data_IF_439363289019
#
_entry.id   IF_439363289019
#
_cell.length_a   1.000
_cell.length_b   1.000
_cell.length_c   1.000
_cell.angle_alpha   90.00
_cell.angle_beta   90.00
_cell.angle_gamma   90.00
#
_symmetry.space_group_name_H-M   'P 1'
#
loop_
_entity.id
_entity.type
_entity.pdbx_description
1 polymer ?
#
# COMPACT_ATOMS: atom_id res chain seq x y z
N UNK A 1 1.18 -11.50 36.96
CA UNK A 1 2.02 -10.82 37.15
C UNK A 1 3.25 -11.48 35.82
N UNK A 2 3.63 -12.49 35.63
CA UNK A 2 4.25 -12.91 34.08
C UNK A 2 3.78 -12.66 33.02
N UNK A 3 2.65 -12.65 32.68
CA UNK A 3 1.78 -12.87 31.83
C UNK A 3 2.02 -11.74 31.08
N UNK A 4 1.35 -10.37 32.23
CA UNK A 4 0.89 -8.88 32.06
C UNK A 4 2.34 -8.39 31.62
N UNK A 5 3.43 -8.97 32.44
CA UNK A 5 4.91 -8.32 32.04
C UNK A 5 5.21 -8.56 30.46
N UNK A 6 4.80 -9.80 30.04
CA UNK A 6 5.14 -10.38 28.44
C UNK A 6 4.57 -9.50 27.34
N UNK A 7 2.55 -9.04 27.80
CA UNK A 7 1.94 -7.88 27.55
C UNK A 7 2.96 -6.80 26.67
N UNK A 8 3.53 -6.61 28.03
CA UNK A 8 3.99 -4.91 28.24
C UNK A 8 5.26 -4.34 27.66
N UNK A 9 5.84 -6.01 27.52
CA UNK A 9 7.18 -5.92 26.64
C UNK A 9 6.78 -6.14 25.35
N UNK A 10 6.43 -7.42 24.62
CA UNK A 10 6.07 -7.43 23.83
C UNK A 10 5.13 -6.91 22.68
N UNK A 11 4.63 -5.75 23.19
CA UNK A 11 3.49 -5.11 22.00
C UNK A 11 4.69 -3.96 21.70
N UNK A 12 5.02 -3.45 22.55
CA UNK A 12 5.64 -2.07 21.92
C UNK A 12 6.97 -2.69 21.35
N UNK A 13 7.68 -3.73 21.64
CA UNK A 13 8.97 -4.06 20.61
C UNK A 13 7.98 -4.33 19.35
N UNK A 14 6.88 -5.03 19.28
CA UNK A 14 6.65 -5.21 18.06
C UNK A 14 6.17 -3.75 17.18
N UNK A 15 5.19 -3.05 17.47
CA UNK A 15 5.05 -1.86 17.10
C UNK A 15 6.49 -0.82 16.60
N UNK A 16 7.52 -1.22 17.50
CA UNK A 16 8.71 -0.44 16.70
C UNK A 16 9.38 -1.05 15.75
N UNK A 17 9.41 -2.13 15.59
CA UNK A 17 10.04 -3.06 14.76
C UNK A 17 9.14 -2.59 13.29
N UNK A 18 7.68 -2.72 13.78
CA UNK A 18 7.14 -1.66 12.41
C UNK A 18 7.10 -0.56 12.28
N UNK A 19 7.55 0.23 13.68
CA UNK A 19 8.03 1.89 13.24
C UNK A 19 9.31 1.70 12.43
N UNK A 20 10.21 1.27 13.39
CA UNK A 20 11.40 1.43 12.27
C UNK A 20 11.32 1.34 10.67
N UNK A 21 10.90 -0.23 10.78
CA UNK A 21 10.41 -0.96 9.38
C UNK A 21 10.23 0.95 8.37
N UNK A 22 9.02 1.45 8.58
CA UNK A 22 8.36 1.97 7.87
C UNK A 22 9.09 3.65 7.64
N UNK A 23 9.89 3.88 8.56
CA UNK A 23 10.48 5.09 8.96
C UNK A 23 11.96 4.88 7.81
N UNK A 24 12.47 3.52 8.07
CA UNK A 24 13.77 2.87 6.88
C UNK A 24 13.55 3.21 6.16
N UNK A 25 12.33 2.81 5.29
CA UNK A 25 11.80 2.56 4.31
C UNK A 25 11.38 3.99 3.52
N UNK A 26 10.97 4.93 4.33
CA UNK A 26 10.40 5.97 3.82
C UNK A 26 11.91 6.81 4.20
N UNK A 27 13.12 6.70 4.23
CA UNK A 27 13.92 7.23 4.30
C UNK A 27 14.94 7.06 3.49
N UNK A 28 14.76 5.68 2.86
CA UNK A 28 15.05 4.89 1.54
C UNK A 28 14.42 5.37 0.46
N UNK A 29 13.28 5.77 0.11
CA UNK A 29 12.29 6.04 -0.77
C UNK A 29 12.94 7.51 -1.14
N UNK A 30 13.21 8.48 0.03
CA UNK A 30 13.61 10.32 0.06
C UNK A 30 14.63 10.13 -0.60
N UNK A 31 15.93 8.92 -0.03
CA UNK A 31 17.50 9.52 0.07
C UNK A 31 17.77 8.43 -1.44
N UNK A 32 17.17 7.19 -1.72
CA UNK A 32 17.56 6.50 -2.66
C UNK A 32 16.66 6.01 -3.47
N UNK A 33 15.32 6.48 -4.23
CA UNK A 33 14.50 5.94 -4.76
C UNK A 33 14.62 4.79 -5.63
N UNK A 34 15.47 4.88 -6.76
CA UNK A 34 16.18 4.09 -7.30
C UNK A 34 16.62 2.36 -6.37
N UNK A 35 16.82 2.90 -5.76
CA UNK A 35 16.84 1.26 -4.85
C UNK A 35 15.36 0.58 -4.36
N UNK A 36 13.94 1.24 -4.30
CA UNK A 36 13.02 0.91 -3.59
C UNK A 36 12.27 0.89 -5.15
N UNK A 37 11.57 -0.77 -5.43
CA UNK A 37 10.39 -1.18 -6.17
C UNK A 37 9.62 0.31 -6.16
N UNK A 38 9.22 0.85 -5.53
CA UNK A 38 8.23 2.25 -5.39
C UNK A 38 8.68 3.13 -6.30
N UNK A 39 9.99 3.35 -6.04
CA UNK A 39 10.94 4.67 -6.79
C UNK A 39 11.12 3.93 -8.48
N UNK A 40 11.41 2.69 -8.56
CA UNK A 40 11.68 2.29 -9.99
C UNK A 40 10.23 1.93 -11.04
N UNK A 41 9.01 1.34 -9.82
CA UNK A 41 8.09 1.83 -10.77
C UNK A 41 7.27 3.42 -11.12
N UNK A 42 7.54 4.15 -10.23
CA UNK A 42 7.17 5.18 -10.07
C UNK A 42 7.82 6.12 -11.85
N UNK A 43 9.11 5.57 -12.29
CA UNK A 43 10.24 6.13 -12.89
C UNK A 43 9.55 5.18 -14.61
N UNK A 44 9.08 3.60 -14.52
CA UNK A 44 8.51 2.97 -15.59
C UNK A 44 7.06 3.64 -15.87
N UNK A 45 6.48 3.76 -14.84
CA UNK A 45 4.87 4.82 -15.08
C UNK A 45 5.32 6.11 -15.94
N UNK A 46 5.99 6.43 -15.45
CA UNK A 46 6.11 8.08 -15.93
C UNK A 46 6.66 8.04 -17.84
N UNK A 47 7.48 7.04 -18.21
CA UNK A 47 7.97 6.49 -18.99
C UNK A 47 6.83 5.85 -20.18
N UNK A 48 6.35 5.05 -19.28
CA UNK A 48 4.69 4.61 -20.01
C UNK A 48 4.00 5.65 -20.14
N UNK A 49 3.34 6.48 -19.09
CA UNK A 49 2.96 8.12 -19.73
C UNK A 49 3.37 8.46 -20.99
N UNK A 50 4.77 8.81 -21.55
CA UNK A 50 5.17 9.40 -22.23
C UNK A 50 4.89 8.54 -23.46
N UNK A 51 5.39 7.38 -23.95
CA UNK A 51 5.16 6.20 -24.97
C UNK A 51 3.53 6.17 -25.16
N UNK A 52 2.22 6.20 -24.20
CA UNK A 52 0.93 6.51 -24.39
C UNK A 52 0.82 7.62 -24.92
N UNK A 53 1.40 8.66 -24.49
CA UNK A 53 0.33 10.00 -25.05
C UNK A 53 1.28 10.27 -26.62
N UNK A 54 2.45 9.65 -26.62
CA UNK A 54 2.99 9.84 -28.37
C UNK A 54 2.25 9.51 -29.37
N UNK A 55 1.20 8.44 -29.01
CA UNK A 55 0.16 8.80 -30.21
C UNK A 55 -1.22 8.33 -29.40
N UNK A 56 -2.38 8.50 -29.19
CA UNK A 56 -3.19 8.39 -28.38
C UNK A 56 -4.24 7.83 -29.41
N UNK A 57 -4.38 8.11 -30.50
CA UNK A 57 -4.93 7.42 -31.45
C UNK A 57 -4.97 5.75 -31.75
N UNK A 58 -3.67 5.42 -31.51
CA UNK A 58 -2.93 3.84 -31.39
C UNK A 58 -3.01 3.29 -30.01
N UNK A 59 -2.40 4.37 -29.04
CA UNK A 59 -2.63 3.64 -27.77
C UNK A 59 -3.69 3.90 -26.57
N UNK A 60 -4.44 4.86 -26.65
CA UNK A 60 -5.54 5.30 -26.05
C UNK A 60 -5.85 4.24 -25.44
N UNK A 61 -6.81 3.37 -25.98
CA UNK A 61 -7.62 2.25 -25.44
C UNK A 61 -6.63 1.41 -24.61
N UNK A 62 -5.22 1.06 -25.09
CA UNK A 62 -4.26 0.14 -23.64
C UNK A 62 -3.98 0.68 -22.45
N UNK A 63 -4.09 1.95 -22.90
CA UNK A 63 -3.56 3.33 -21.98
C UNK A 63 -5.22 3.09 -21.12
N UNK A 64 -6.07 3.21 -21.57
CA UNK A 64 -7.73 3.12 -20.53
C UNK A 64 -7.56 1.85 -20.11
N UNK A 65 -7.09 1.24 -20.45
CA UNK A 65 -7.86 -0.29 -20.51
C UNK A 65 -6.93 -0.67 -19.29
N UNK A 66 -5.50 -0.31 -18.84
CA UNK A 66 -4.79 -0.62 -18.15
C UNK A 66 -5.20 0.23 -16.91
N UNK A 67 -5.11 1.33 -17.14
CA UNK A 67 -5.71 2.76 -16.03
C UNK A 67 -7.17 1.53 -15.14
N UNK A 68 -7.94 1.17 -16.01
CA UNK A 68 -9.31 0.56 -15.45
C UNK A 68 -9.02 -0.48 -14.50
N UNK A 69 -8.24 -1.56 -14.96
CA UNK A 69 -7.88 -2.49 -14.33
C UNK A 69 -6.95 -2.23 -13.14
N UNK A 70 -6.62 -1.06 -12.70
CA UNK A 70 -5.64 -0.58 -11.56
C UNK A 70 -7.19 0.57 -10.69
N UNK A 71 -7.58 0.85 -11.38
CA UNK A 71 -9.18 0.87 -10.92
C UNK A 71 -9.76 0.24 -10.23
N UNK A 72 -10.33 -1.25 -10.72
CA UNK A 72 -10.47 -2.50 -10.48
C UNK A 72 -10.06 -2.57 -9.24
N UNK A 73 -8.76 -2.73 -9.51
CA UNK A 73 -7.89 -3.15 -8.23
C UNK A 73 -8.07 -2.37 -6.84
N UNK A 74 -8.09 -1.19 -7.13
CA UNK A 74 -8.26 -0.50 -6.28
C UNK A 74 -9.54 0.03 -5.31
N UNK A 75 -10.85 -0.50 -6.31
CA UNK A 75 -12.33 -0.86 -5.74
C UNK A 75 -12.32 -2.05 -4.84
N UNK A 76 -12.12 -3.24 -5.67
CA UNK A 76 -11.70 -4.50 -4.87
C UNK A 76 -11.18 -4.44 -3.27
N UNK A 77 -10.10 -3.63 -3.22
CA UNK A 77 -9.09 -3.31 -2.05
C UNK A 77 -10.57 -2.50 -1.09
N UNK A 78 -10.77 -1.02 -1.50
CA UNK A 78 -11.92 -0.21 -0.65
C UNK A 78 -13.09 -1.08 -0.41
N UNK A 79 -13.69 -1.95 -1.27
CA UNK A 79 -14.78 -2.68 -0.50
C UNK A 79 -14.07 -4.00 0.46
N UNK A 80 -13.35 -4.74 0.33
CA UNK A 80 -12.98 -5.42 1.23
C UNK A 80 -12.57 -4.35 2.95
N UNK A 81 -11.74 -3.28 2.58
CA UNK A 81 -11.72 -2.41 3.41
C UNK A 81 -12.82 -2.22 4.45
N UNK A 82 -13.53 -1.58 3.45
CA UNK A 82 -15.22 -1.19 4.43
C UNK A 82 -16.05 -2.10 5.05
N UNK A 83 -15.89 -3.84 4.55
CA UNK A 83 -16.87 -5.03 4.58
C UNK A 83 -16.11 -5.42 6.09
N UNK A 84 -14.84 -5.27 6.03
CA UNK A 84 -13.80 -5.46 7.37
C UNK A 84 -14.06 -5.15 8.54
N UNK A 85 -14.14 -3.70 8.05
CA UNK A 85 -14.34 -2.46 9.01
C UNK A 85 -16.17 -2.55 9.59
N UNK A 86 -16.63 -3.17 8.59
CA UNK A 86 -17.99 -2.97 9.36
C UNK A 86 -18.24 -4.77 10.04
N UNK A 87 -17.57 -5.54 9.60
CA UNK A 87 -17.79 -6.97 10.35
C UNK A 87 -16.73 -6.35 11.53
N UNK A 88 -15.90 -6.06 12.11
CA UNK A 88 -15.63 -6.37 13.12
C UNK A 88 -16.19 -5.03 14.38
N UNK A 89 -17.20 -3.64 13.32
CA UNK A 89 -17.92 -3.12 14.69
C UNK A 89 -19.12 -4.07 14.94
N UNK A 90 -19.69 -4.81 14.02
CA UNK A 90 -20.68 -5.61 14.10
C UNK A 90 -20.71 -6.56 15.41
N UNK A 91 -19.49 -6.99 15.23
CA UNK A 91 -18.34 -8.23 16.40
C UNK A 91 -18.37 -7.93 17.81
N UNK A 92 -17.38 -6.54 18.03
CA UNK A 92 -17.73 -5.41 18.98
C UNK A 92 -19.32 -5.10 19.38
N UNK A 93 -20.10 -4.87 18.84
CA UNK A 93 -21.45 -4.62 19.56
C UNK A 93 -22.02 -5.70 20.11
N UNK A 94 -21.83 -6.78 19.18
CA UNK A 94 -22.27 -8.41 19.68
C UNK A 94 -21.99 -9.16 20.99
N UNK A 95 -20.14 -8.56 21.28
CA UNK A 95 -19.78 -9.04 22.35
C UNK A 95 -19.87 -7.96 23.48
N UNK A 96 -20.48 -7.05 23.26
CA UNK A 96 -20.86 -6.06 24.29
C UNK A 96 -22.58 -6.66 25.24
N UNK A 97 -22.72 -7.70 24.60
CA UNK A 97 -24.42 -8.41 24.99
C UNK A 97 -24.31 -9.39 25.85
N UNK A 98 -22.90 -10.08 25.18
CA UNK A 98 -22.93 -11.40 25.49
C UNK A 98 -21.94 -11.45 26.81
N UNK A 99 -22.14 -11.32 27.72
CA UNK A 99 -21.63 -10.55 29.09
C UNK A 99 -20.64 -11.73 29.25
N UNK A 100 -21.17 -13.46 29.55
CA UNK A 100 -20.56 -14.44 29.77
C UNK A 100 -20.46 -15.33 29.14
N UNK A 101 -19.61 -15.88 28.03
CA UNK A 101 -19.31 -16.86 27.79
C UNK A 101 -18.04 -17.03 27.00
N UNK A 102 -17.00 -16.05 27.05
CA UNK A 102 -15.68 -15.53 25.90
C UNK A 102 -14.67 -15.98 26.55
N UNK A 103 -14.57 -16.32 27.66
CA UNK A 103 -13.37 -16.37 28.59
C UNK A 103 -12.32 -17.87 28.18
N UNK A 104 -12.36 -18.66 27.69
CA UNK A 104 -11.28 -19.55 26.93
C UNK A 104 -10.45 -19.26 26.16
N UNK A 105 -10.73 -18.68 24.57
CA UNK A 105 -9.84 -18.80 24.10
C UNK A 105 -8.82 -17.28 23.55
N UNK A 106 -9.25 -16.59 24.65
CA UNK A 106 -8.47 -15.27 24.41
C UNK A 106 -7.16 -15.23 25.52
N UNK A 107 -6.23 -15.40 25.14
CA UNK A 107 -4.89 -15.24 25.69
C UNK A 107 -3.82 -13.78 25.79
N UNK A 108 -4.52 -13.29 27.29
CA UNK A 108 -3.82 -12.19 27.17
C UNK A 108 -4.81 -10.59 28.32
N UNK A 109 -4.55 -9.68 28.75
CA UNK A 109 -4.54 -9.18 29.70
C UNK A 109 -6.43 -8.90 29.72
N UNK A 110 -7.58 -8.98 30.54
CA UNK A 110 -8.49 -8.93 30.43
C UNK A 110 -9.40 -7.84 30.31
N UNK A 111 -8.55 -6.62 30.31
CA UNK A 111 -8.77 -5.11 31.07
C UNK A 111 -9.81 -4.90 29.41
N UNK A 112 -11.34 -4.41 29.48
CA UNK A 112 -12.01 -4.36 28.95
C UNK A 112 -11.67 -2.95 27.82
N UNK A 113 -10.69 -2.11 28.64
CA UNK A 113 -10.38 -0.77 27.87
C UNK A 113 -9.07 -1.20 26.71
N UNK A 114 -8.21 -1.87 27.16
CA UNK A 114 -7.58 -2.90 26.28
C UNK A 114 -8.60 -3.29 24.86
N UNK A 115 -9.27 -4.43 25.13
CA UNK A 115 -10.06 -5.08 23.96
C UNK A 115 -10.65 -3.88 23.19
N UNK A 116 -10.87 -2.60 23.97
CA UNK A 116 -11.57 -1.28 22.82
C UNK A 116 -10.44 -0.77 21.85
N UNK A 117 -8.92 -0.54 22.67
CA UNK A 117 -8.19 -0.01 22.06
C UNK A 117 -7.59 -0.93 20.69
N UNK A 118 -7.69 -2.07 20.83
CA UNK A 118 -7.16 -3.34 19.95
C UNK A 118 -8.57 -3.20 18.85
N UNK A 119 -9.66 -3.28 19.43
CA UNK A 119 -10.30 -3.01 17.38
C UNK A 119 -10.57 -1.72 17.08
N UNK A 120 -10.61 -1.12 18.58
CA UNK A 120 -10.50 0.43 17.63
C UNK A 120 -9.63 0.46 16.76
N UNK A 121 -8.29 -0.11 17.00
CA UNK A 121 -6.67 0.02 16.16
C UNK A 121 -7.15 -0.63 14.92
N UNK A 122 -7.78 -1.45 14.81
CA UNK A 122 -8.12 -2.37 13.48
C UNK A 122 -8.73 -1.37 12.56
N UNK A 123 -10.17 -1.29 13.17
CA UNK A 123 -11.28 -0.49 12.64
C UNK A 123 -10.43 1.13 11.88
N UNK A 124 -9.06 1.69 12.78
CA UNK A 124 -8.64 2.84 12.03
C UNK A 124 -7.79 2.34 10.81
N UNK A 125 -7.29 1.39 11.02
CA UNK A 125 -6.44 0.85 10.00
C UNK A 125 -6.84 0.22 8.84
N UNK A 126 -7.80 -0.10 8.79
CA UNK A 126 -9.16 -0.31 7.49
C UNK A 126 -9.66 0.70 6.96
N UNK A 127 -9.91 2.14 7.90
CA UNK A 127 -10.59 2.79 7.23
C UNK A 127 -9.25 3.94 6.46
N UNK A 128 -8.04 3.40 7.20
CA UNK A 128 -7.23 4.66 6.17
C UNK A 128 -7.09 3.78 5.17
N UNK A 129 -6.86 2.30 4.91
CA UNK A 129 -6.72 1.92 3.72
C UNK A 129 -7.74 1.88 2.79
N UNK A 130 -9.00 2.19 3.20
CA UNK A 130 -10.24 2.15 2.32
C UNK A 130 -10.08 3.86 1.47
N UNK A 131 -9.86 4.78 3.05
CA UNK A 131 -9.77 6.34 2.08
C UNK A 131 -8.56 6.50 1.09
N UNK A 132 -7.42 5.50 1.86
CA UNK A 132 -6.32 5.26 0.48
C UNK A 132 -6.56 5.13 -1.07
N UNK A 133 -7.64 3.75 -1.07
CA UNK A 133 -8.02 3.14 -2.46
C UNK A 133 -8.75 4.17 -2.83
N UNK A 134 -9.79 4.58 -2.25
CA UNK A 134 -10.47 5.55 -2.68
C UNK A 134 -9.73 6.96 -3.58
N UNK A 135 -9.00 7.30 -2.94
CA UNK A 135 -8.00 8.40 -3.40
C UNK A 135 -7.45 7.83 -4.77
N UNK A 136 -6.63 6.59 -4.60
CA UNK A 136 -6.03 6.09 -5.80
C UNK A 136 -7.06 5.99 -7.21
N UNK A 137 -8.27 5.53 -6.62
CA UNK A 137 -9.35 5.76 -7.61
C UNK A 137 -10.10 7.52 -8.12
N UNK A 138 -9.95 7.99 -7.68
CA UNK A 138 -10.19 9.39 -8.07
C UNK A 138 -8.86 9.88 -8.64
N UNK A 139 -7.22 9.35 -8.68
CA UNK A 139 -6.35 10.14 -9.61
C UNK A 139 -6.31 9.73 -10.96
N UNK A 140 -6.65 7.92 -10.48
CA UNK A 140 -6.72 7.17 -11.57
C UNK A 140 -8.10 7.48 -12.76
N UNK A 141 -9.19 7.70 -12.05
CA UNK A 141 -10.32 8.36 -13.04
C UNK A 141 -9.82 9.51 -13.46
N UNK A 142 -9.33 10.49 -13.35
CA UNK A 142 -8.75 11.56 -13.97
C UNK A 142 -7.82 11.53 -15.13
N UNK A 143 -6.63 10.61 -14.88
CA UNK A 143 -5.66 10.04 -15.83
C UNK A 143 -6.12 9.33 -16.54
N UNK A 144 -7.38 8.31 -16.70
CA UNK A 144 -7.83 7.81 -17.77
C UNK A 144 -8.62 9.26 -18.71
N UNK A 145 -9.22 10.03 -18.26
CA UNK A 145 -9.70 11.31 -19.21
C UNK A 145 -8.60 12.07 -19.65
N UNK A 146 -7.48 12.45 -18.93
CA UNK A 146 -6.18 13.17 -19.52
C UNK A 146 -5.48 12.64 -20.37
N UNK A 147 -4.89 11.37 -20.82
CA UNK A 147 -4.56 10.70 -20.97
C UNK A 147 -5.44 9.79 -22.91
N UNK A 148 -6.24 10.21 -22.85
CA UNK A 148 -7.04 10.32 -24.17
C UNK A 148 -7.16 11.46 -24.53
N UNK A 149 -6.81 12.74 -24.28
CA UNK A 149 -7.01 14.11 -24.74
C UNK A 149 -6.03 14.36 -25.96
N UNK A 150 -6.39 14.59 -26.99
CA UNK A 150 -5.36 15.09 -28.22
C UNK A 150 -4.38 16.33 -28.09
N UNK A 151 -4.77 17.27 -27.59
CA UNK A 151 -4.42 18.66 -27.47
C UNK A 151 -3.19 18.46 -26.16
N UNK A 152 -2.98 17.23 -25.97
CA UNK A 152 -1.62 17.34 -24.74
C UNK A 152 -0.72 16.36 -25.29
N UNK A 153 -0.56 16.09 -26.95
CA UNK A 153 0.37 15.40 -27.13
C UNK A 153 2.01 16.59 -27.50
N UNK A 154 1.73 17.69 -28.16
CA UNK A 154 2.60 18.93 -28.15
C UNK A 154 2.99 19.63 -26.64
N UNK A 155 2.19 19.47 -25.87
CA UNK A 155 2.64 20.15 -24.25
C UNK A 155 3.20 18.97 -23.45
N UNK A 156 4.46 19.54 -23.18
CA UNK A 156 5.73 18.30 -22.42
C UNK A 156 5.26 18.53 -21.08
N UNK A 157 4.29 20.08 -20.69
CA UNK A 157 4.29 20.32 -19.29
C UNK A 157 2.80 19.14 -19.24
N UNK A 158 1.98 19.29 -19.55
CA UNK A 158 0.37 18.15 -20.01
C UNK A 158 1.20 16.67 -19.52
N UNK A 159 1.93 16.39 -20.23
CA UNK A 159 2.56 14.78 -20.61
C UNK A 159 2.86 15.00 -18.30
N UNK A 160 3.74 15.64 -18.56
CA UNK A 160 4.60 15.77 -16.98
C UNK A 160 3.41 15.38 -15.73
N UNK A 161 1.96 16.07 -16.18
CA UNK A 161 1.23 16.44 -15.03
C UNK A 161 0.39 15.14 -14.88
N UNK A 162 -0.11 14.49 -16.21
CA UNK A 162 -0.18 13.26 -16.59
C UNK A 162 0.62 11.82 -15.77
N UNK A 163 1.86 11.92 -15.73
CA UNK A 163 2.55 11.15 -15.13
C UNK A 163 2.47 11.25 -13.82
N UNK A 164 2.59 12.62 -12.92
CA UNK A 164 2.79 13.02 -12.31
C UNK A 164 1.30 12.30 -11.00
N UNK A 165 0.15 12.73 -11.72
CA UNK A 165 -0.76 12.37 -11.25
C UNK A 165 -1.57 11.11 -11.08
N UNK A 166 -0.94 9.94 -12.12
CA UNK A 166 -0.51 8.65 -12.14
C UNK A 166 0.44 8.10 -11.15
N UNK A 167 1.34 8.66 -10.64
CA UNK A 167 2.47 8.23 -9.58
C UNK A 167 1.80 8.83 -8.69
N UNK A 168 0.88 9.28 -8.21
CA UNK A 168 -0.16 9.74 -6.55
C UNK A 168 -0.64 8.64 -6.43
N UNK A 169 -1.71 8.70 -7.66
CA UNK A 169 -2.52 7.40 -7.41
C UNK A 169 -2.18 6.41 -7.20
N UNK A 170 -0.95 5.81 -7.81
CA UNK A 170 -0.21 4.74 -7.65
C UNK A 170 0.59 4.78 -5.99
N UNK A 171 1.06 5.81 -5.44
CA UNK A 171 1.49 6.11 -3.85
C UNK A 171 0.09 5.42 -2.77
N UNK A 172 -0.93 6.29 -3.63
CA UNK A 172 -2.06 6.19 -2.03
C UNK A 172 -2.65 4.56 -2.64
N UNK A 173 -2.64 3.74 -3.67
CA UNK A 173 -2.49 2.40 -3.55
C UNK A 173 -1.74 2.06 -2.86
N UNK A 174 -0.64 1.92 -3.07
CA UNK A 174 0.36 1.36 -2.18
C UNK A 174 0.45 1.86 -0.87
N UNK A 175 -0.02 3.21 -0.54
CA UNK A 175 -0.01 2.97 1.16
C UNK A 175 -1.45 2.47 1.50
N UNK A 176 -2.76 2.26 0.52
CA UNK A 176 -3.77 1.44 1.29
C UNK A 176 -3.38 -0.18 1.52
N UNK A 177 -2.50 -0.80 -0.02
CA UNK A 177 -1.95 -2.17 0.58
C UNK A 177 -1.26 -2.35 1.95
N UNK A 178 -0.37 -1.42 1.70
CA UNK A 178 0.34 -1.17 3.43
C UNK A 178 -0.13 -1.25 4.40
N UNK A 179 -1.22 0.05 4.90
CA UNK A 179 -2.68 -0.40 6.13
C UNK A 179 -3.12 -1.89 5.93
N UNK A 180 -3.32 -2.66 4.79
CA UNK A 180 -3.78 -3.76 4.71
C UNK A 180 -2.59 -5.18 4.95
N UNK A 181 -1.59 -4.79 4.96
CA UNK A 181 0.08 -5.56 5.87
C UNK A 181 -0.61 -5.25 7.22
N UNK A 182 -0.53 -4.22 7.94
CA UNK A 182 -0.05 -3.62 8.85
C UNK A 182 -1.68 -4.24 9.53
N UNK A 183 -2.77 -4.83 9.40
CA UNK A 183 -4.02 -5.28 9.76
C UNK A 183 -4.04 -6.33 10.40
N UNK A 184 -3.10 -7.10 10.04
CA UNK A 184 -2.93 -8.56 9.96
C UNK A 184 -2.13 -8.56 11.49
N UNK A 185 -1.10 -7.88 11.66
CA UNK A 185 -0.40 -8.18 13.03
C UNK A 185 -1.96 -7.78 14.19
N UNK A 186 -2.11 -6.73 13.95
CA UNK A 186 -3.64 -6.00 14.63
C UNK A 186 -4.48 -7.26 14.80
N UNK A 187 -4.53 -8.03 13.77
CA UNK A 187 -6.42 -9.22 14.19
C UNK A 187 -5.49 -10.11 14.99
N UNK A 188 -3.97 -10.72 14.99
CA UNK A 188 -3.53 -11.29 15.83
C UNK A 188 -3.43 -10.81 16.72
N UNK A 189 -3.05 -9.54 17.59
CA UNK A 189 -3.20 -9.03 18.57
C UNK A 189 -4.56 -9.27 19.43
N UNK A 190 -5.63 -9.91 18.79
CA UNK A 190 -6.61 -10.49 19.37
C UNK A 190 -6.46 -11.93 20.13
N UNK A 191 -5.70 -12.45 19.25
CA UNK A 191 -5.20 -13.91 19.63
C UNK A 191 -4.34 -14.12 21.32
N UNK A 192 -3.22 -12.86 21.04
CA UNK A 192 -2.29 -12.30 22.17
C UNK A 192 -1.22 -11.57 22.03
N UNK A 193 -0.16 -11.63 22.63
CA UNK A 193 0.88 -10.65 22.22
C UNK A 193 2.04 -11.76 21.35
N UNK A 194 1.82 -12.64 21.76
CA UNK A 194 3.06 -13.50 21.16
C UNK A 194 2.88 -14.06 19.61
N UNK A 195 1.59 -14.46 18.85
CA UNK A 195 1.41 -14.13 17.45
C UNK A 195 1.56 -12.43 17.22
N UNK A 196 0.95 -11.58 17.77
CA UNK A 196 0.91 -10.04 17.34
C UNK A 196 2.91 -10.07 16.95
N UNK A 197 3.60 -10.55 17.91
CA UNK A 197 5.15 -10.02 17.78
C UNK A 197 5.65 -10.99 16.74
N UNK A 198 5.48 -12.34 16.43
CA UNK A 198 5.64 -13.26 15.62
C UNK A 198 5.16 -12.43 14.05
N UNK A 199 4.04 -12.67 13.76
CA UNK A 199 3.62 -11.41 12.78
C UNK A 199 4.24 -10.39 12.52
N UNK A 200 4.48 -9.33 13.31
CA UNK A 200 5.49 -7.87 13.04
C UNK A 200 6.19 -8.19 12.50
N UNK A 201 7.02 -9.38 13.13
CA UNK A 201 8.69 -9.84 12.54
C UNK A 201 8.30 -10.44 11.31
N UNK A 202 7.79 -11.56 11.05
CA UNK A 202 7.44 -11.47 9.31
C UNK A 202 7.25 -11.16 8.71
N UNK A 203 5.64 -10.02 8.47
CA UNK A 203 5.18 -8.81 8.02
C UNK A 203 6.54 -7.67 8.00
N UNK A 204 7.33 -7.55 8.71
CA UNK A 204 8.67 -6.76 8.25
C UNK A 204 9.63 -7.31 7.24
N UNK A 205 9.74 -8.69 7.32
CA UNK A 205 10.31 -9.46 6.62
C UNK A 205 9.98 -9.55 5.14
N UNK A 206 9.19 -9.70 5.11
CA UNK A 206 8.14 -9.57 3.82
C UNK A 206 8.12 -8.58 3.06
N UNK A 207 7.91 -7.52 3.59
CA UNK A 207 7.78 -6.14 3.54
C UNK A 207 9.68 -5.83 2.61
N UNK A 208 10.30 -6.01 3.85
CA UNK A 208 11.59 -6.08 3.12
C UNK A 208 11.73 -6.31 2.00
N UNK A 209 11.06 -7.68 1.59
CA UNK A 209 11.83 -8.77 0.44
C UNK A 209 10.98 -7.76 -0.62
N UNK A 210 9.95 -7.97 -0.17
CA UNK A 210 9.13 -6.89 -1.50
C UNK A 210 9.55 -5.28 -1.72
N UNK A 211 9.96 -4.80 -1.05
CA UNK A 211 10.40 -3.51 -0.85
C UNK A 211 11.85 -3.09 -1.93
N UNK A 212 12.45 -4.40 -1.43
CA UNK A 212 13.87 -4.30 -2.07
C UNK A 212 14.04 -4.95 -3.34
N UNK A 213 14.16 -4.12 -4.46
CA UNK A 213 14.76 -5.09 -5.47
C UNK A 213 15.65 -5.60 -5.46
N UNK A 214 15.88 -6.54 -6.32
CA UNK A 214 16.99 -8.10 -5.98
C UNK A 214 17.49 -6.74 -7.61
N UNK A 215 18.85 -7.48 -7.12
CA UNK A 215 19.79 -6.86 -8.05
C UNK A 215 19.59 -6.98 -9.60
N UNK A 216 19.15 -8.50 -9.54
CA UNK A 216 18.89 -8.36 -11.56
C UNK A 216 18.08 -8.01 -11.71
N UNK A 217 16.30 -7.11 -11.21
CA UNK A 217 15.71 -6.27 -11.69
C UNK A 217 16.48 -4.80 -11.83
N UNK A 218 16.93 -4.53 -11.24
CA UNK A 218 17.84 -3.35 -11.17
C UNK A 218 19.07 -3.37 -12.33
N UNK A 219 19.46 -4.27 -12.87
CA UNK A 219 19.83 -4.51 -13.62
C UNK A 219 19.30 -4.53 -15.32
N UNK A 220 18.23 -5.53 -14.93
CA UNK A 220 17.53 -5.30 -16.43
C UNK A 220 17.10 -4.02 -16.77
N UNK A 221 16.39 -3.51 -15.82
CA UNK A 221 15.73 -2.10 -15.87
C UNK A 221 16.77 -0.99 -16.37
N UNK A 222 17.99 -1.19 -15.65
CA UNK A 222 18.92 -0.73 -16.13
C UNK A 222 19.74 -0.35 -17.27
N UNK A 223 19.24 -1.78 -17.83
CA UNK A 223 20.02 -1.88 -19.15
C UNK A 223 18.77 -2.19 -20.36
N UNK A 224 17.31 -2.07 -19.90
CA UNK A 224 16.62 -1.59 -20.89
C UNK A 224 16.77 -0.06 -20.99
N UNK A 225 17.00 0.94 -20.21
CA UNK A 225 17.09 2.40 -20.21
C UNK A 225 18.12 2.34 -21.27
N UNK A 226 19.58 2.10 -20.49
CA UNK A 226 20.67 1.83 -21.22
C UNK A 226 20.43 2.39 -23.43
N UNK A 227 19.56 0.98 -23.21
CA UNK A 227 19.65 0.51 -24.56
C UNK A 227 18.35 1.22 -25.48
N UNK A 228 17.27 2.04 -24.31
CA UNK A 228 16.63 2.94 -25.64
C UNK A 228 17.41 4.16 -25.29
N UNK A 229 17.98 4.64 -24.57
CA UNK A 229 18.76 5.81 -24.73
C UNK A 229 19.59 6.12 -26.11
N UNK A 230 20.41 4.61 -26.02
CA UNK A 230 21.68 4.42 -27.02
C UNK A 230 20.83 4.44 -28.49
N UNK A 231 19.36 4.11 -28.57
CA UNK A 231 18.26 4.11 -29.84
C UNK A 231 17.86 5.47 -29.93
N UNK A 232 17.51 6.21 -29.33
CA UNK A 232 17.25 7.46 -29.43
C UNK A 232 18.54 8.31 -29.51
N UNK A 233 19.82 8.33 -28.94
CA UNK A 233 21.71 9.28 -29.48
C UNK A 233 21.68 8.49 -30.54
N UNK A 234 21.32 7.80 -31.25
CA UNK A 234 21.42 7.55 -33.10
C UNK A 234 20.69 8.02 -33.38
N UNK A 235 19.29 8.64 -33.30
CA UNK A 235 18.85 9.07 -34.15
C UNK A 235 18.63 10.67 -34.12
N UNK A 236 19.29 11.47 -33.47
CA UNK A 236 19.92 12.92 -33.68
C UNK A 236 21.58 12.54 -34.63
#
# INVERSE_FOLDING_TARGET
>A
MEKEKLDFILVPTGLLVLALYHVWLLFTILKHPTRTVIGLNAESRHQWVLSMMSDPLKNGVLAVQTIRNNIMASTLLATVAITLSSLISVFVTSSSDSSNTTSEIFYGNKSRLLSSIKYFSILLCFLVAFICNVQSIRYYAHVSFLITLPSSVDNVESVEYVARNLNRGSYSWSLGLRAFYLSFPLLLWIFGPIPFFLCCCFMSCVLYFLDTTTSFTRQLHRRSFKEETLKTGYLE
#
